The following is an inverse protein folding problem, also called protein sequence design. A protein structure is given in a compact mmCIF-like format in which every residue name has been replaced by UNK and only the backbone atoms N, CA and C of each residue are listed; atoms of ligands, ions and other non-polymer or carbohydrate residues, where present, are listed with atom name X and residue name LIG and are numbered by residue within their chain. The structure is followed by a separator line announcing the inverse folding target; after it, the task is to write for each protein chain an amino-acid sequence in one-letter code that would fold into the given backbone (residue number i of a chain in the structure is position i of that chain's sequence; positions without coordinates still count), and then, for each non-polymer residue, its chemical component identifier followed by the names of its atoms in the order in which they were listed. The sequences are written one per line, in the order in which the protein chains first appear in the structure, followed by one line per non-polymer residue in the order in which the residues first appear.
data_IF_177275528059
#
_entry.id   IF_177275528059
#
_cell.length_a   1.000
_cell.length_b   1.000
_cell.length_c   1.000
_cell.angle_alpha   90.00
_cell.angle_beta   90.00
_cell.angle_gamma   90.00
#
_symmetry.space_group_name_H-M   'P 1'
#
loop_
_entity.id
_entity.type
_entity.pdbx_description
1 polymer ?
#
# COMPACT_ATOMS: atom_id res chain seq x y z
N UNK A 1 -4.60 -15.01 3.32
CA UNK A 1 -5.03 -14.18 1.97
C UNK A 1 -3.87 -13.58 1.65
N UNK A 2 -3.43 -13.38 0.91
CA UNK A 2 -2.27 -12.26 0.57
C UNK A 2 -2.52 -10.95 -0.65
N UNK A 3 -1.88 -10.13 0.01
CA UNK A 3 -2.38 -8.56 -0.32
C UNK A 3 -0.25 -7.67 -1.09
N UNK A 4 0.09 -7.46 -1.96
CA UNK A 4 0.67 -6.84 -2.69
C UNK A 4 0.29 -5.39 -1.95
N UNK A 5 0.86 -4.75 -2.11
CA UNK A 5 0.93 -3.26 -1.33
C UNK A 5 2.24 -2.63 -2.17
N UNK A 6 1.85 -1.36 -2.94
CA UNK A 6 3.08 -0.70 -3.51
C UNK A 6 2.41 0.89 -3.65
N UNK A 7 3.02 1.49 -3.58
CA UNK A 7 3.19 3.30 -3.60
C UNK A 7 3.87 3.88 -4.38
N UNK A 8 3.66 5.65 -4.90
CA UNK A 8 4.74 6.13 -5.21
C UNK A 8 5.84 5.90 -6.36
N UNK A 9 5.33 5.15 -7.51
CA UNK A 9 6.10 4.71 -8.41
C UNK A 9 6.64 5.84 -9.23
N UNK A 10 5.68 7.03 -9.51
CA UNK A 10 5.92 8.25 -10.17
C UNK A 10 6.62 8.09 -11.79
N UNK A 11 5.66 7.37 -12.97
CA UNK A 11 6.14 7.78 -13.64
C UNK A 11 6.45 5.96 -14.09
N UNK A 12 6.73 5.62 -13.01
CA UNK A 12 8.11 4.17 -13.75
C UNK A 12 6.41 3.37 -14.06
N UNK A 13 6.27 2.96 -14.92
CA UNK A 13 5.61 2.32 -15.41
C UNK A 13 6.12 0.41 -15.06
N UNK A 14 7.15 0.68 -15.95
CA UNK A 14 7.66 -0.80 -15.98
C UNK A 14 7.93 -1.40 -14.78
N UNK A 15 7.97 -1.21 -13.61
CA UNK A 15 8.22 -1.67 -12.13
C UNK A 15 6.56 -2.24 -12.09
N UNK A 16 5.49 -1.53 -12.10
CA UNK A 16 4.19 -2.16 -11.95
C UNK A 16 3.81 -3.22 -12.82
N UNK A 17 4.58 -3.24 -13.75
CA UNK A 17 4.11 -4.26 -15.06
C UNK A 17 5.14 -5.98 -14.29
N UNK A 18 6.16 -5.21 -14.52
CA UNK A 18 6.96 -6.55 -13.35
C UNK A 18 6.21 -6.93 -12.37
N UNK A 19 5.82 -6.09 -10.92
CA UNK A 19 5.26 -6.80 -10.29
C UNK A 19 4.30 -7.68 -10.63
N UNK A 20 3.49 -7.32 -11.65
CA UNK A 20 2.37 -8.17 -11.75
C UNK A 20 2.80 -9.49 -12.23
N UNK A 21 4.02 -9.28 -13.44
CA UNK A 21 4.15 -10.19 -13.97
C UNK A 21 4.54 -11.42 -12.59
N UNK A 22 5.68 -10.96 -11.99
CA UNK A 22 6.56 -11.79 -10.91
C UNK A 22 5.11 -12.37 -9.78
N UNK A 23 3.89 -11.43 -9.67
CA UNK A 23 2.86 -11.92 -8.11
C UNK A 23 1.92 -12.18 -8.60
N UNK A 24 1.31 -12.26 -10.20
CA UNK A 24 -0.31 -12.34 -10.80
C UNK A 24 -0.91 -13.53 -9.79
N UNK A 25 0.49 -15.21 -9.27
CA UNK A 25 -0.15 -16.24 -9.38
C UNK A 25 0.22 -16.66 -7.65
N UNK A 26 1.17 -15.64 -7.14
CA UNK A 26 0.91 -15.39 -5.97
C UNK A 26 0.42 -15.04 -5.13
N UNK A 27 -0.62 -13.64 -5.58
CA UNK A 27 -1.23 -12.77 -4.52
C UNK A 27 -2.95 -12.83 -4.90
N UNK A 28 -3.70 -12.68 -3.95
CA UNK A 28 -4.73 -12.42 -4.10
C UNK A 28 -5.17 -11.03 -4.60
N UNK A 29 -4.65 -9.71 -3.90
CA UNK A 29 -4.82 -8.40 -5.00
C UNK A 29 -3.85 -7.63 -5.05
N UNK A 30 -3.79 -6.47 -5.92
CA UNK A 30 -3.10 -5.93 -5.93
C UNK A 30 -3.19 -4.57 -5.48
N UNK A 31 -2.48 -3.30 -4.72
CA UNK A 31 -3.01 -2.78 -3.86
C UNK A 31 -2.28 -1.35 -4.20
N UNK A 32 -2.37 -0.09 -4.78
CA UNK A 32 -1.72 1.25 -5.14
C UNK A 32 -2.23 1.86 -4.22
N UNK A 33 -1.17 2.85 -3.85
CA UNK A 33 -1.73 4.15 -2.39
C UNK A 33 -1.55 5.09 -3.09
N UNK A 34 -0.97 5.49 -4.42
CA UNK A 34 -1.03 6.73 -5.08
C UNK A 34 0.04 7.16 -5.63
N UNK A 35 -0.01 8.52 -6.26
CA UNK A 35 1.33 8.96 -6.98
C UNK A 35 2.11 8.13 -8.04
N UNK A 36 1.36 7.29 -8.73
CA UNK A 36 1.08 6.94 -9.84
C UNK A 36 1.93 7.42 -10.77
N UNK A 37 0.95 8.79 -11.54
CA UNK A 37 1.50 9.57 -12.48
C UNK A 37 1.37 8.86 -13.94
N UNK A 38 0.70 7.63 -13.73
CA UNK A 38 -0.15 7.48 -15.28
C UNK A 38 -1.51 7.38 -15.42
N UNK A 39 -2.06 7.19 -16.92
CA UNK A 39 -3.54 7.48 -17.33
C UNK A 39 -4.21 6.77 -16.43
N UNK A 40 -5.14 6.98 -15.76
CA UNK A 40 -6.07 6.35 -15.55
C UNK A 40 -7.20 5.37 -16.71
N UNK A 41 -6.80 5.73 -17.92
CA UNK A 41 -6.87 4.66 -18.78
C UNK A 41 -5.66 3.40 -18.88
N UNK A 42 -4.80 3.32 -18.49
CA UNK A 42 -3.56 2.48 -18.19
C UNK A 42 -4.07 0.99 -17.97
N UNK A 43 -3.76 -0.19 -19.12
CA UNK A 43 -4.42 -1.50 -18.50
C UNK A 43 -3.77 -2.20 -17.07
N UNK A 44 -2.94 -1.38 -16.42
CA UNK A 44 -2.77 -1.93 -15.34
C UNK A 44 -3.59 -2.01 -14.35
N UNK A 45 -4.41 -0.82 -13.99
CA UNK A 45 -5.62 -0.83 -13.12
C UNK A 45 -6.92 -1.91 -13.79
N UNK A 46 -6.55 -2.95 -14.48
CA UNK A 46 -7.61 -4.20 -14.32
C UNK A 46 -7.09 -4.69 -12.96
N UNK A 47 -5.71 -4.81 -12.88
CA UNK A 47 -5.08 -5.75 -11.43
C UNK A 47 -4.86 -5.12 -10.42
N UNK A 48 -4.59 -3.55 -10.61
CA UNK A 48 -4.38 -2.53 -9.79
C UNK A 48 -5.46 -2.09 -9.47
N UNK A 49 -5.74 -2.75 -7.80
CA UNK A 49 -6.67 -1.35 -6.72
C UNK A 49 -5.82 -0.16 -6.52
N UNK A 50 -6.29 0.90 -7.27
CA UNK A 50 -5.60 2.42 -7.27
C UNK A 50 -6.27 3.16 -6.45
N UNK A 51 -5.57 4.54 -5.82
CA UNK A 51 -6.21 5.41 -4.89
C UNK A 51 -5.35 6.44 -5.87
N UNK A 52 -5.88 8.25 -5.95
CA UNK A 52 -5.49 9.09 -6.36
C UNK A 52 -4.65 9.44 -5.36
N UNK A 53 -3.19 10.13 -5.64
CA UNK A 53 -2.22 10.32 -5.10
C UNK A 53 -2.03 12.45 -5.21
N UNK A 54 -1.42 12.87 -4.65
CA UNK A 54 -1.42 14.51 -4.95
C UNK A 54 -0.33 15.03 -5.97
N UNK A 55 0.48 13.27 -7.31
CA UNK A 55 0.65 14.05 -8.40
C UNK A 55 0.00 13.55 -9.28
N UNK A 56 -1.26 12.96 -9.06
CA UNK A 56 -1.64 11.68 -9.93
C UNK A 56 -3.00 13.24 -10.35
N UNK A 57 -2.51 13.97 -11.72
CA UNK A 57 -3.33 14.97 -12.01
C UNK A 57 -3.89 14.59 -13.67
N UNK A 58 -5.45 14.91 -13.34
CA UNK A 58 -6.46 14.25 -14.31
C UNK A 58 -7.57 13.35 -13.77
N UNK A 59 -7.62 13.02 -12.07
CA UNK A 59 -9.01 13.16 -11.93
C UNK A 59 -9.79 11.78 -11.85
N UNK A 60 -8.76 10.71 -12.55
CA UNK A 60 -9.67 9.04 -12.95
C UNK A 60 -9.88 8.20 -11.39
N UNK A 61 -8.97 8.40 -10.29
CA UNK A 61 -8.45 7.51 -9.36
C UNK A 61 -9.77 8.31 -8.15
N UNK A 62 -10.41 7.11 -7.42
CA UNK A 62 -11.16 7.80 -5.92
C UNK A 62 -9.21 7.99 -5.11
N UNK A 63 -9.76 9.51 -4.24
CA UNK A 63 -9.33 9.80 -3.09
C UNK A 63 -9.00 8.62 -1.99
N UNK A 64 -9.86 7.71 -1.92
CA UNK A 64 -10.42 6.46 -0.77
C UNK A 64 -10.98 5.53 -1.63
N UNK A 65 -10.60 4.40 -1.19
CA UNK A 65 -11.15 2.75 -1.65
C UNK A 65 -11.85 2.04 -0.32
N UNK A 66 -11.97 1.58 -0.06
CA UNK A 66 -12.63 0.73 1.12
C UNK A 66 -12.64 -0.73 0.18
N UNK A 67 -11.90 -1.70 0.10
CA UNK A 67 -11.46 -2.81 -0.56
C UNK A 67 -11.97 -4.27 0.67
N UNK A 68 -12.72 -4.71 -0.03
CA UNK A 68 -13.94 -5.72 1.28
C UNK A 68 -12.76 -7.47 1.01
N UNK A 69 -12.50 -7.75 1.66
CA UNK A 69 -12.09 -9.71 1.66
C UNK A 69 -12.56 -10.63 2.48
N UNK A 70 -13.09 -11.67 2.49
CA UNK A 70 -13.11 -12.36 3.77
C UNK A 70 -12.50 -12.56 4.68
N UNK A 71 -11.52 -11.83 4.81
CA UNK A 71 -10.49 -11.80 6.25
C UNK A 71 -10.71 -10.76 6.61
N UNK A 72 -10.93 -9.39 5.28
CA UNK A 72 -10.47 -7.60 5.94
C UNK A 72 -11.30 -6.56 5.09
N UNK A 73 -11.29 -5.67 6.05
CA UNK A 73 -11.63 -4.70 5.16
C UNK A 73 -10.69 -3.66 5.05
N UNK A 74 -10.05 -3.49 4.02
CA UNK A 74 -9.05 -2.63 4.00
C UNK A 74 -9.53 -0.72 3.64
N UNK A 75 -9.07 -0.36 4.16
CA UNK A 75 -9.10 1.28 3.81
C UNK A 75 -7.72 1.52 3.42
N UNK A 76 -8.07 1.99 1.98
CA UNK A 76 -7.01 2.89 1.36
C UNK A 76 -6.88 4.32 0.94
N UNK A 77 -6.18 5.16 0.82
CA UNK A 77 -5.62 6.58 0.64
C UNK A 77 -4.28 6.73 0.57
N UNK A 78 -4.21 8.07 -0.31
CA UNK A 78 -2.34 8.31 -0.66
C UNK A 78 -1.64 8.65 1.10
N UNK A 79 -3.03 9.24 1.82
CA UNK A 79 -2.43 9.87 2.77
C UNK A 79 -1.96 11.81 2.94
N UNK A 80 -2.22 12.12 1.60
CA UNK A 80 -2.07 13.70 1.64
C UNK A 80 -3.27 14.31 2.09
N UNK A 81 -4.42 13.77 2.16
CA UNK A 81 -5.97 14.22 2.77
C UNK A 81 -5.51 14.29 3.62
N UNK A 82 -5.49 12.94 4.79
CA UNK A 82 -5.07 12.70 6.27
C UNK A 82 -4.09 12.96 6.69
N UNK A 83 -3.26 14.08 6.09
CA UNK A 83 -1.98 15.15 6.75
C UNK A 83 -1.04 13.97 7.70
N UNK A 84 -0.57 12.68 7.14
CA UNK A 84 0.19 11.41 7.24
C UNK A 84 1.72 11.73 7.69
N UNK A 85 1.92 13.07 7.24
CA UNK A 85 3.20 13.63 7.68
C UNK A 85 3.26 14.15 9.00
N UNK A 86 2.06 14.14 9.45
CA UNK A 86 2.15 14.41 11.40
C UNK A 86 1.78 13.76 12.16
N UNK A 87 1.62 12.48 11.31
CA UNK A 87 1.12 11.37 12.31
C UNK A 87 -0.09 10.49 11.51
N UNK A 88 -0.39 9.77 12.20
CA UNK A 88 -1.79 8.48 11.97
C UNK A 88 -3.11 8.58 12.03
N UNK A 89 -3.40 9.46 13.31
CA UNK A 89 -4.47 9.98 13.99
C UNK A 89 -5.58 10.26 12.49
N UNK A 90 -5.45 11.05 12.25
CA UNK A 90 -6.65 11.34 10.65
C UNK A 90 -6.96 10.16 10.25
N UNK A 91 -5.84 9.51 9.63
CA UNK A 91 -5.84 8.43 8.68
C UNK A 91 -6.70 6.93 9.60
N UNK A 92 -6.32 7.11 11.13
CA UNK A 92 -6.81 6.36 12.05
C UNK A 92 -8.58 6.35 12.07
N UNK A 93 -8.82 7.36 12.12
CA UNK A 93 -10.50 7.74 12.30
C UNK A 93 -11.64 7.54 10.82
N UNK A 94 -10.90 7.86 9.97
CA UNK A 94 -11.21 7.34 8.82
C UNK A 94 -11.38 5.80 8.51
N UNK A 95 -10.42 5.32 8.67
CA UNK A 95 -10.27 3.95 8.67
C UNK A 95 -11.05 3.58 9.74
N UNK A 96 -11.60 3.92 10.89
CA UNK A 96 -12.02 3.50 12.07
C UNK A 96 -13.71 3.71 11.34
N UNK A 97 -14.00 4.75 10.76
CA UNK A 97 -15.59 5.21 9.87
C UNK A 97 -15.80 3.71 8.93
N UNK A 98 -14.29 3.81 8.13
CA UNK A 98 -14.87 1.94 7.16
C UNK A 98 -14.87 0.74 7.59
N UNK A 99 -15.13 0.81 9.24
CA UNK A 99 -14.54 -0.52 10.10
C UNK A 99 -13.49 -1.35 9.59
N UNK A 100 -12.23 -0.70 9.04
CA UNK A 100 -11.52 -1.17 8.36
C UNK A 100 -10.54 -1.62 9.32
N UNK A 101 -9.88 -2.70 9.24
CA UNK A 101 -8.93 -3.88 10.07
C UNK A 101 -7.55 -3.08 9.59
N UNK A 102 -6.99 -2.74 8.26
CA UNK A 102 -6.17 -2.49 7.51
C UNK A 102 -6.12 -1.60 6.93
N UNK A 103 -5.19 -0.20 7.44
CA UNK A 103 -5.42 1.21 6.67
C UNK A 103 -3.87 1.14 5.95
N UNK A 104 -4.28 1.11 4.50
CA UNK A 104 -2.95 1.30 3.97
C UNK A 104 -2.62 2.95 3.15
N UNK A 105 -1.45 3.46 3.07
CA UNK A 105 -1.50 4.64 2.90
C UNK A 105 0.28 4.60 1.74
N UNK A 106 0.41 5.85 1.33
CA UNK A 106 2.02 6.18 0.73
C UNK A 106 2.12 7.68 1.38
N UNK A 107 2.81 8.50 0.07
CA UNK A 107 2.72 10.15 0.60
C UNK A 107 4.20 10.42 1.20
N UNK A 108 4.36 9.66 2.17
CA UNK A 108 6.04 10.12 2.62
C UNK A 108 6.78 9.64 2.07
N UNK A 109 6.88 8.28 0.99
CA UNK A 109 7.56 7.39 0.94
C UNK A 109 9.04 7.22 1.63
N UNK A 110 8.08 7.02 3.10
CA UNK A 110 8.46 6.24 3.78
C UNK A 110 8.23 5.14 4.61
N UNK A 111 9.36 3.87 4.64
CA UNK A 111 8.22 2.72 5.16
C UNK A 111 8.13 2.68 7.01
N UNK A 112 6.61 2.41 7.10
CA UNK A 112 6.14 2.23 8.40
C UNK A 112 5.02 1.17 8.20
N UNK A 113 5.12 0.70 9.93
CA UNK A 113 4.50 -0.81 9.94
C UNK A 113 4.25 -0.90 11.42
N UNK A 114 2.90 -0.65 11.76
CA UNK A 114 2.56 -0.83 13.03
C UNK A 114 0.87 -0.96 13.30
N UNK A 115 0.49 -1.89 14.57
CA UNK A 115 -0.66 -2.39 14.52
C UNK A 115 -0.53 -0.99 16.21
N UNK A 116 -1.90 -0.89 15.95
CA UNK A 116 -2.56 0.20 16.76
C UNK A 116 -3.97 -0.23 17.11
N UNK A 117 -4.37 -0.50 18.40
CA UNK A 117 -5.50 -0.88 18.61
C UNK A 117 -5.43 -2.77 18.31
N UNK A 118 -6.92 -2.64 17.52
CA UNK A 118 -7.30 -4.02 15.97
C UNK A 118 -7.00 -3.03 15.07
N UNK A 119 -6.05 -2.41 14.48
CA UNK A 119 -6.28 -1.68 13.35
C UNK A 119 -4.36 -2.07 12.62
N UNK A 120 -3.92 -2.88 11.76
CA UNK A 120 -2.65 -2.86 10.86
C UNK A 120 -2.82 -1.00 10.09
N UNK A 121 -1.75 -0.20 10.76
CA UNK A 121 -1.08 0.68 9.56
C UNK A 121 -0.11 0.48 8.77
N UNK A 122 0.22 0.64 7.53
CA UNK A 122 0.89 0.13 6.81
C UNK A 122 1.31 1.31 5.76
N UNK A 123 2.82 1.19 5.33
CA UNK A 123 3.15 2.50 4.05
C UNK A 123 4.28 1.79 3.78
N UNK A 124 3.75 1.16 2.21
CA UNK A 124 5.11 0.45 1.45
C UNK A 124 6.26 0.83 1.29
N UNK A 125 6.74 2.52 1.58
CA UNK A 125 7.51 3.77 1.13
C UNK A 125 7.02 3.48 -0.50
N UNK A 126 8.15 4.30 -1.06
CA UNK A 126 8.19 4.13 -2.19
C UNK A 126 8.97 3.67 -3.02
N UNK A 127 8.22 2.83 -4.37
CA UNK A 127 9.41 2.14 -4.89
C UNK A 127 9.95 2.13 -6.48
N UNK A 128 10.35 3.46 -6.28
CA UNK A 128 10.93 4.68 -6.71
C UNK A 128 11.59 6.22 -6.29
N UNK A 129 11.34 6.65 -4.90
CA UNK A 129 11.42 7.44 -4.51
C UNK A 129 11.67 7.24 -3.05
N UNK A 130 12.12 6.40 -2.54
CA UNK A 130 12.19 6.24 -1.08
C UNK A 130 12.67 7.57 0.20
N UNK A 131 12.30 7.67 0.67
CA UNK A 131 13.00 8.98 1.55
C UNK A 131 13.00 8.14 3.29
N UNK A 132 13.47 8.84 4.63
CA UNK A 132 13.37 9.21 5.46
C UNK A 132 15.25 7.69 5.90
N UNK A 133 15.10 7.01 6.87
CA UNK A 133 16.30 6.68 7.28
C UNK A 133 16.26 4.93 6.48
N UNK A 134 15.23 4.47 6.23
CA UNK A 134 15.70 3.45 5.27
C UNK A 134 15.08 4.13 3.74
N UNK A 135 16.05 3.66 3.19
CA UNK A 135 16.33 4.35 1.97
C UNK A 135 16.13 3.03 0.82
N UNK A 136 15.54 2.03 0.98
CA UNK A 136 15.15 0.93 0.02
C UNK A 136 13.93 1.21 -0.83
N UNK A 137 13.94 1.10 -2.45
CA UNK A 137 12.83 0.92 -3.00
C UNK A 137 12.06 -0.25 -3.07
N UNK A 138 10.81 -0.19 -2.14
CA UNK A 138 10.31 -0.90 -1.49
C UNK A 138 8.76 -1.05 -2.18
N UNK A 139 8.32 -2.57 -1.58
CA UNK A 139 6.57 -2.86 -1.92
C UNK A 139 6.61 -3.93 -0.76
N UNK A 140 5.69 -4.42 -0.14
CA UNK A 140 5.18 -5.01 0.78
C UNK A 140 4.28 -6.34 0.42
N UNK A 141 4.34 -7.13 0.99
CA UNK A 141 3.25 -8.05 0.79
C UNK A 141 2.72 -8.51 2.23
N UNK A 142 1.60 -8.35 2.11
CA UNK A 142 0.94 -8.80 3.87
C UNK A 142 0.14 -10.22 3.87
N UNK A 143 0.43 -11.17 4.14
CA UNK A 143 -0.14 -12.11 4.55
C UNK A 143 -1.28 -12.55 5.84
N UNK A 144 -2.81 -12.44 5.58
CA UNK A 144 -3.61 -12.19 6.13
C UNK A 144 -4.18 -13.65 6.54
N UNK A 145 -4.33 -13.89 7.64
CA UNK A 145 -5.05 -15.06 8.39
C UNK A 145 -5.78 -14.57 9.19
N UNK A 146 -7.08 -15.42 9.91
CA UNK A 146 -7.99 -15.33 11.07
C UNK A 146 -7.29 -15.08 11.74
N UNK A 147 -5.72 -15.58 12.55
CA UNK A 147 -5.05 -15.07 13.55
C UNK A 147 -4.29 -14.37 13.57
N UNK A 148 -3.42 -13.56 12.39
CA UNK A 148 -2.48 -12.85 12.30
C UNK A 148 -2.01 -11.92 11.14
N UNK A 149 -1.71 -10.92 11.07
CA UNK A 149 -1.17 -10.54 9.69
C UNK A 149 0.37 -10.91 9.92
N UNK A 150 0.96 -11.26 8.98
CA UNK A 150 2.10 -11.62 8.51
C UNK A 150 2.51 -10.57 7.70
N UNK A 151 3.91 -9.84 7.63
CA UNK A 151 4.60 -8.71 6.38
C UNK A 151 5.65 -8.74 6.23
N UNK A 152 5.88 -8.85 4.83
CA UNK A 152 7.20 -8.43 4.64
C UNK A 152 7.43 -7.50 3.23
N UNK A 153 8.40 -6.91 3.43
CA UNK A 153 9.55 -5.80 2.50
C UNK A 153 9.86 -6.64 1.83
N UNK A 154 9.86 -6.16 0.59
CA UNK A 154 10.80 -6.41 -0.75
C UNK A 154 11.28 -5.47 -1.52
N UNK A 155 12.71 -5.64 -1.63
CA UNK A 155 13.36 -4.92 -2.15
C UNK A 155 12.62 -4.76 -4.18
N UNK A 156 13.14 -3.25 -4.75
CA UNK A 156 12.44 -3.58 -6.15
C UNK A 156 12.88 -4.49 -6.90
N UNK A 157 13.95 -5.11 -6.51
CA UNK A 157 14.46 -6.49 -7.20
C UNK A 157 13.69 -7.72 -7.02
N UNK A 158 13.05 -7.63 -5.87
CA UNK A 158 12.00 -8.59 -5.48
C UNK A 158 12.70 -9.66 -4.59
N UNK A 159 13.91 -9.60 -3.46
CA UNK A 159 14.61 -9.93 -2.50
C UNK A 159 13.74 -9.01 -1.36
N UNK A 160 13.31 -10.16 -0.48
CA UNK A 160 13.41 -10.17 0.75
C UNK A 160 13.87 -8.82 1.72
N UNK A 161 13.73 -8.10 2.53
CA UNK A 161 14.27 -7.49 3.22
C UNK A 161 13.71 -7.68 4.34
N UNK A 162 15.04 -9.09 5.34
CA UNK A 162 14.99 -9.65 6.43
C UNK A 162 14.75 -8.97 7.62
N UNK A 163 14.98 -7.50 7.96
CA UNK A 163 14.86 -6.53 8.81
C UNK A 163 13.95 -6.16 8.52
N UNK A 164 13.04 -5.98 7.66
CA UNK A 164 11.87 -5.22 7.66
C UNK A 164 10.45 -6.70 7.54
N UNK A 165 10.26 -7.27 8.36
CA UNK A 165 9.36 -8.56 8.73
C UNK A 165 8.38 -8.22 9.72
N UNK A 166 7.45 -8.29 10.12
CA UNK A 166 6.59 -8.15 11.01
C UNK A 166 5.34 -9.32 10.92
N UNK A 167 5.13 -9.68 12.17
CA UNK A 167 3.73 -10.08 12.89
C UNK A 167 2.94 -9.67 13.78
N UNK A 168 1.84 -9.32 13.34
CA UNK A 168 1.11 -8.86 14.38
C UNK A 168 -0.39 -9.86 14.49
N UNK A 169 -0.80 -10.02 15.75
CA UNK A 169 -1.97 -11.14 16.26
C UNK A 169 -3.10 -9.84 15.71
N UNK A 170 -4.35 -10.33 15.61
CA UNK A 170 -5.67 -9.94 15.24
C UNK A 170 -6.02 -9.11 17.07
#
# INVERSE_FOLDING_TARGET
MKYLVVSDNHSDREILVDLKNEFENQVDLFLHCGDSELPDTDSLWETFQVVCGNCDYGGGFPNERIVKTPLDTIYMTHGHLADVRFGVTKLGLKAQQADASIALFGHTHQIACEKVGNRLFLNPGSISQPRGQIQIKSFAIIESTPEQWAIQYYDRSFHKVPELAFVFTR
#
